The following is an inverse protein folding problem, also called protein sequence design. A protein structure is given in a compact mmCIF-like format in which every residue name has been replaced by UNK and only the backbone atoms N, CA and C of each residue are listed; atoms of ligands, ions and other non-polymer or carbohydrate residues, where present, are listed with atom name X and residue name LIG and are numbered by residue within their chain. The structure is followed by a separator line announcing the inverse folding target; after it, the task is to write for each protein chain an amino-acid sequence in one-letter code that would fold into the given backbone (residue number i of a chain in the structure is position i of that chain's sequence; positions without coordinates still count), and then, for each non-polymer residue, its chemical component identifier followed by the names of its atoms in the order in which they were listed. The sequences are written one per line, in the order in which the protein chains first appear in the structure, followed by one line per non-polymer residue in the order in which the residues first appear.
data_IF_488728766195
#
_entry.id   IF_488728766195
#
_cell.length_a   1.000
_cell.length_b   1.000
_cell.length_c   1.000
_cell.angle_alpha   90.00
_cell.angle_beta   90.00
_cell.angle_gamma   90.00
#
_symmetry.space_group_name_H-M   'P 1'
#
loop_
_entity.id
_entity.type
_entity.pdbx_description
1 polymer ?
#
# COMPACT_ATOMS: atom_id res chain seq x y z
N UNK A 1 6.35 1.42 22.53
CA UNK A 1 6.87 2.12 21.20
C UNK A 1 5.41 2.88 20.57
N UNK A 2 5.40 4.39 20.25
CA UNK A 2 4.43 5.14 19.91
C UNK A 2 4.62 4.44 18.47
N UNK A 3 3.36 4.55 17.98
CA UNK A 3 3.34 4.14 16.75
C UNK A 3 4.62 5.73 15.56
N UNK A 4 4.26 6.44 16.25
CA UNK A 4 5.11 7.42 16.13
C UNK A 4 6.72 7.71 15.54
N UNK A 5 7.11 6.69 16.49
CA UNK A 5 8.75 5.88 16.50
C UNK A 5 8.61 4.62 15.80
N UNK A 6 8.03 3.77 14.88
CA UNK A 6 7.68 2.77 14.31
C UNK A 6 8.17 3.24 13.26
N UNK A 7 9.91 2.23 12.42
CA UNK A 7 10.88 2.42 11.39
C UNK A 7 9.26 2.69 10.01
N UNK A 8 9.51 3.10 9.33
CA UNK A 8 8.71 3.60 7.98
C UNK A 8 9.27 2.93 7.15
N UNK A 9 8.63 2.02 6.43
CA UNK A 9 8.95 0.92 5.39
C UNK A 9 8.87 1.90 4.16
N UNK A 10 9.18 1.62 2.89
CA UNK A 10 9.00 1.72 1.58
C UNK A 10 8.14 0.83 1.38
N UNK A 11 6.89 1.66 0.01
CA UNK A 11 6.81 0.89 -0.57
C UNK A 11 7.16 -0.06 -1.60
N UNK A 12 7.08 -1.40 -1.75
CA UNK A 12 8.08 -2.29 -2.80
C UNK A 12 8.03 -1.52 -4.06
N UNK A 13 9.65 -1.52 -4.73
CA UNK A 13 9.93 -0.96 -6.28
C UNK A 13 8.66 -2.37 -7.23
N UNK A 14 8.85 -3.67 -6.24
CA UNK A 14 8.14 -4.70 -7.63
C UNK A 14 6.39 -3.98 -7.50
N UNK A 15 6.04 -3.33 -6.61
CA UNK A 15 4.95 -3.26 -6.49
C UNK A 15 4.14 -1.62 -6.98
N UNK A 16 5.19 -0.67 -7.23
CA UNK A 16 5.15 0.39 -7.16
C UNK A 16 3.90 0.67 -8.62
N UNK A 17 3.71 -0.29 -9.65
CA UNK A 17 2.92 -0.09 -10.56
C UNK A 17 1.45 -0.46 -10.12
N UNK A 18 1.22 -1.08 -9.01
CA UNK A 18 -0.44 -0.80 -8.31
C UNK A 18 -0.41 0.43 -7.58
N UNK A 19 0.44 1.57 -7.80
CA UNK A 19 -0.27 3.00 -6.61
C UNK A 19 -0.42 3.58 -8.16
N UNK A 20 -0.61 3.54 -9.46
CA UNK A 20 -1.64 4.34 -10.12
C UNK A 20 -2.86 3.77 -10.57
N UNK A 21 -3.16 2.87 -10.06
CA UNK A 21 -4.59 2.23 -9.48
C UNK A 21 -5.16 3.09 -7.76
N UNK A 22 -4.24 3.53 -7.64
CA UNK A 22 -4.83 4.15 -5.91
C UNK A 22 -5.31 5.49 -5.92
N UNK A 23 -6.95 5.36 -5.25
CA UNK A 23 -8.34 6.37 -5.26
C UNK A 23 -7.67 6.46 -3.82
N UNK A 24 -7.34 8.04 -3.54
CA UNK A 24 -7.68 8.80 -2.43
C UNK A 24 -8.99 9.53 -2.39
N UNK A 25 -9.37 9.12 -0.89
CA UNK A 25 -10.23 9.42 -0.64
C UNK A 25 -9.87 10.50 0.95
N UNK A 26 -10.50 11.95 1.14
CA UNK A 26 -10.58 12.78 2.28
C UNK A 26 -11.41 12.18 3.20
N UNK A 27 -12.06 11.99 4.23
CA UNK A 27 -12.75 11.86 5.15
C UNK A 27 -13.60 13.32 5.82
N UNK A 28 -14.45 13.35 6.42
CA UNK A 28 -15.13 15.02 6.97
C UNK A 28 -14.61 15.03 8.09
N UNK A 29 -13.58 14.58 8.65
CA UNK A 29 -12.77 14.49 10.10
C UNK A 29 -11.26 14.87 9.45
N UNK A 30 -10.90 15.09 8.25
CA UNK A 30 -9.48 15.20 8.23
C UNK A 30 -8.58 14.14 7.69
N UNK A 31 -9.38 12.78 8.50
CA UNK A 31 -8.43 11.61 7.51
C UNK A 31 -8.73 11.39 6.40
N UNK A 32 -7.24 11.21 5.74
CA UNK A 32 -7.24 9.87 4.38
C UNK A 32 -6.78 9.02 4.02
N UNK A 33 -7.73 7.89 3.24
CA UNK A 33 -7.36 6.54 3.26
C UNK A 33 -7.18 6.32 1.65
N UNK A 34 -6.33 5.29 1.13
CA UNK A 34 -6.13 4.62 0.01
C UNK A 34 -6.39 3.72 0.17
N UNK A 35 -6.84 3.29 -1.34
CA UNK A 35 -8.01 2.35 -1.85
C UNK A 35 -7.04 1.52 -3.35
N UNK A 36 -6.92 0.81 -3.49
CA UNK A 36 -6.28 0.09 -4.71
C UNK A 36 -7.31 -1.00 -4.94
N UNK A 37 -7.91 -1.43 -5.86
CA UNK A 37 -8.51 -2.53 -6.29
C UNK A 37 -8.28 -3.09 -7.79
N UNK A 38 -7.28 -3.95 -7.90
CA UNK A 38 -6.83 -4.56 -9.30
C UNK A 38 -6.86 -6.20 -8.90
N UNK A 39 -6.98 -6.79 -10.66
CA UNK A 39 -6.46 -7.88 -10.95
C UNK A 39 -5.07 -8.16 -11.04
N UNK A 40 -4.58 -8.79 -9.68
CA UNK A 40 -3.23 -9.49 -9.83
C UNK A 40 -2.50 -11.10 -9.96
N UNK A 41 -1.54 -11.03 -11.15
CA UNK A 41 -1.05 -12.74 -10.71
C UNK A 41 -0.61 -13.55 -9.91
N UNK A 42 -0.29 -14.13 -9.65
CA UNK A 42 0.11 -15.09 -8.22
C UNK A 42 1.85 -14.22 -8.04
N UNK A 43 2.24 -13.92 -9.28
CA UNK A 43 3.64 -13.27 -8.34
C UNK A 43 3.80 -12.12 -7.73
N UNK A 44 2.63 -11.63 -8.16
CA UNK A 44 2.21 -10.31 -7.81
C UNK A 44 1.71 -10.29 -6.11
N UNK A 45 0.82 -11.53 -6.29
CA UNK A 45 -0.21 -11.75 -4.74
C UNK A 45 0.60 -12.55 -3.84
N UNK A 46 1.80 -13.08 -4.18
CA UNK A 46 2.92 -13.34 -3.27
C UNK A 46 3.50 -12.74 -2.61
N UNK A 47 4.32 -11.14 -4.02
CA UNK A 47 5.29 -10.20 -3.21
C UNK A 47 3.97 -9.38 -2.28
N UNK A 48 2.83 -9.37 -2.41
CA UNK A 48 1.73 -8.50 -1.70
C UNK A 48 1.41 -9.20 -0.08
N UNK A 49 1.44 -10.40 -0.44
CA UNK A 49 1.32 -11.13 0.56
C UNK A 49 2.97 -11.01 1.56
N UNK A 50 3.96 -11.47 1.04
CA UNK A 50 4.88 -11.49 1.90
C UNK A 50 5.84 -10.00 2.66
N UNK A 51 5.52 -9.06 1.42
CA UNK A 51 5.12 -7.75 2.26
C UNK A 51 4.74 -7.29 3.46
N UNK A 52 2.93 -7.65 3.56
CA UNK A 52 2.41 -7.91 4.78
C UNK A 52 2.92 -8.67 5.70
N UNK A 53 3.43 -9.30 5.46
CA UNK A 53 3.98 -10.23 6.89
C UNK A 53 4.95 -9.41 7.17
N UNK A 54 5.53 -8.05 6.49
CA UNK A 54 6.91 -7.52 7.15
C UNK A 54 6.09 -6.48 7.65
N UNK A 55 4.90 -5.95 7.77
CA UNK A 55 4.51 -4.71 8.11
C UNK A 55 3.97 -4.68 9.52
N UNK A 56 3.93 -5.76 10.34
CA UNK A 56 3.33 -5.38 11.66
C UNK A 56 3.87 -4.47 12.71
N UNK A 57 2.65 -3.56 12.93
CA UNK A 57 3.28 -2.21 13.56
C UNK A 57 4.28 -0.96 13.01
N UNK A 58 3.91 -1.21 11.39
CA UNK A 58 4.74 -0.13 11.13
C UNK A 58 3.88 1.11 9.63
N UNK A 59 4.44 2.12 9.68
CA UNK A 59 3.85 2.76 9.05
C UNK A 59 4.53 2.44 7.55
N UNK A 60 4.22 2.61 6.04
CA UNK A 60 4.23 2.39 4.66
C UNK A 60 4.32 3.59 4.18
N UNK A 61 5.34 4.03 3.76
CA UNK A 61 5.56 5.16 2.39
C UNK A 61 4.93 4.76 1.40
N UNK A 62 4.21 5.65 0.72
CA UNK A 62 3.77 5.51 -0.42
C UNK A 62 3.84 6.75 -1.51
N UNK A 63 4.71 6.05 -2.38
CA UNK A 63 4.76 7.93 -3.46
C UNK A 63 3.83 7.38 -4.77
N UNK A 64 2.59 8.12 -4.38
CA UNK A 64 1.64 7.90 -5.64
C UNK A 64 1.94 8.50 -7.00
N UNK A 65 1.82 8.38 -7.72
CA UNK A 65 2.60 9.03 -8.95
C UNK A 65 2.17 10.45 -9.39
N UNK A 66 0.71 10.38 -9.00
CA UNK A 66 0.15 11.74 -9.05
C UNK A 66 0.71 13.27 -7.83
N UNK A 67 1.55 12.23 -6.95
CA UNK A 67 1.67 13.91 -5.78
C UNK A 67 3.25 13.84 -5.80
N UNK A 68 3.55 14.95 -5.47
CA UNK A 68 4.86 15.57 -5.18
C UNK A 68 5.41 15.26 -3.80
N UNK A 69 4.36 14.86 -3.09
CA UNK A 69 4.54 14.59 -1.34
C UNK A 69 4.51 12.71 -1.55
N UNK A 70 5.27 12.60 -0.48
CA UNK A 70 5.08 11.28 -0.15
C UNK A 70 3.86 11.26 1.42
N UNK A 71 3.38 10.32 0.85
CA UNK A 71 2.30 9.66 2.16
C UNK A 71 2.71 8.94 2.71
N UNK A 72 2.45 8.75 4.23
CA UNK A 72 2.73 7.65 5.22
C UNK A 72 1.12 7.08 5.65
N UNK A 73 0.95 5.93 5.87
CA UNK A 73 -0.06 5.45 6.56
C UNK A 73 0.22 3.85 7.14
N UNK A 74 -0.92 3.25 7.36
CA UNK A 74 -0.91 1.94 7.46
C UNK A 74 -1.77 1.01 6.93
N UNK A 75 -1.12 0.35 6.96
CA UNK A 75 -1.78 -1.10 5.77
C UNK A 75 -2.52 -1.81 6.31
N UNK A 76 -3.77 -1.81 5.69
CA UNK A 76 -5.17 -2.73 6.18
C UNK A 76 -4.25 -4.42 5.54
N UNK A 77 -5.12 -5.42 6.60
CA UNK A 77 -4.27 -6.86 5.49
C UNK A 77 -5.51 -6.87 4.13
N UNK A 78 -4.66 -7.79 2.92
CA UNK A 78 -5.21 -7.74 2.18
C UNK A 78 -6.59 -8.78 2.08
N UNK A 79 -7.64 -8.23 1.16
CA UNK A 79 -8.46 -8.68 0.98
C UNK A 79 -9.19 -9.19 -0.58
N UNK A 80 -9.62 -10.56 -0.53
CA UNK A 80 -10.35 -11.19 -1.38
C UNK A 80 -11.33 -10.18 -2.01
N UNK A 81 -11.66 -9.45 -3.51
CA UNK A 81 -12.61 -9.31 -3.94
C UNK A 81 -13.53 -10.30 -4.93
N UNK A 82 -13.13 -11.26 -4.77
CA UNK A 82 -14.07 -12.56 -5.62
C UNK A 82 -13.51 -12.46 -6.63
N UNK A 83 -14.29 -13.06 -7.43
CA UNK A 83 -13.88 -12.95 -8.85
C UNK A 83 -13.32 -12.08 -10.18
N UNK A 84 -11.66 -12.13 -10.75
CA UNK A 84 -11.19 -11.31 -11.57
C UNK A 84 -11.93 -11.42 -12.53
N UNK A 85 -11.30 -10.02 -13.30
CA UNK A 85 -12.18 -9.43 -14.48
C UNK A 85 -12.15 -10.50 -15.55
N UNK A 86 -10.94 -11.15 -15.75
CA UNK A 86 -10.52 -12.56 -16.34
C UNK A 86 -10.59 -13.56 -16.04
N UNK A 87 -11.55 -14.20 -15.99
CA UNK A 87 -11.79 -15.69 -15.57
C UNK A 87 -11.13 -17.04 -16.26
N UNK A 88 -10.76 -16.70 -17.18
CA UNK A 88 -9.50 -17.63 -17.78
C UNK A 88 -7.91 -17.80 -17.54
N UNK A 89 -7.96 -16.47 -16.86
CA UNK A 89 -6.35 -16.50 -16.35
C UNK A 89 -6.17 -16.24 -14.94
N UNK A 90 -5.23 -17.33 -14.76
CA UNK A 90 -4.75 -17.75 -13.34
C UNK A 90 -4.40 -16.08 -12.39
N UNK A 91 -5.34 -15.68 -12.69
CA UNK A 91 -5.50 -14.40 -11.75
C UNK A 91 -6.34 -14.24 -10.42
N UNK A 92 -5.65 -13.12 -9.33
CA UNK A 92 -6.70 -12.83 -7.98
C UNK A 92 -7.26 -11.17 -8.29
N UNK A 93 -8.23 -10.95 -7.80
CA UNK A 93 -8.91 -9.97 -7.57
C UNK A 93 -8.50 -9.58 -6.19
N UNK A 94 -7.71 -8.45 -5.71
CA UNK A 94 -7.38 -8.45 -4.08
C UNK A 94 -7.73 -6.33 -4.46
N UNK A 95 -7.97 -5.98 -2.88
CA UNK A 95 -7.88 -5.01 -2.08
C UNK A 95 -6.60 -4.79 -1.22
N UNK A 96 -6.06 -3.52 -1.66
CA UNK A 96 -4.98 -2.91 -0.38
C UNK A 96 -5.41 -1.54 -0.10
N UNK A 97 -5.49 -1.28 0.71
CA UNK A 97 -5.73 -0.36 1.31
C UNK A 97 -5.02 0.35 2.76
N UNK A 98 -4.73 1.87 3.23
CA UNK A 98 -4.15 2.29 3.82
C UNK A 98 -5.15 3.04 4.63
N UNK A 99 -4.83 3.61 5.95
CA UNK A 99 -5.48 4.30 6.45
C UNK A 99 -4.66 5.14 7.34
N UNK A 100 -5.03 6.12 7.60
CA UNK A 100 -4.19 7.28 8.40
C UNK A 100 -3.32 8.02 7.62
N UNK A 101 -3.68 8.12 6.33
CA UNK A 101 -2.56 8.84 5.64
C UNK A 101 -2.82 10.37 5.92
N UNK A 102 -0.87 10.36 6.04
CA UNK A 102 -0.42 11.79 6.62
C UNK A 102 0.60 12.44 5.20
N UNK A 103 0.75 13.62 5.19
CA UNK A 103 1.81 13.88 4.35
C UNK A 103 2.85 14.21 4.74
N UNK A 104 4.17 13.65 4.01
CA UNK A 104 5.62 13.63 4.71
C UNK A 104 6.56 14.01 4.24
N UNK A 105 7.66 14.14 4.42
CA UNK A 105 8.89 14.09 3.46
C UNK A 105 9.07 12.90 2.74
N UNK A 106 9.59 12.60 1.49
CA UNK A 106 10.16 11.52 1.43
C UNK A 106 11.51 11.04 2.38
N UNK A 107 11.01 10.03 3.67
CA UNK A 107 12.06 9.52 3.88
C UNK A 107 13.03 8.54 3.61
N UNK A 108 14.13 8.63 2.78
CA UNK A 108 15.04 7.38 2.26
C UNK A 108 15.31 6.69 3.14
N UNK A 109 14.65 5.26 2.44
CA UNK A 109 15.52 3.91 3.64
C UNK A 109 16.90 4.13 4.09
N UNK A 110 17.10 4.95 5.10
CA UNK A 110 18.07 4.60 5.58
C UNK A 110 18.72 3.39 5.27
N UNK A 111 19.93 3.01 4.50
CA UNK A 111 20.47 1.83 4.28
C UNK A 111 21.28 1.36 5.75
N UNK A 112 20.67 0.05 6.09
CA UNK A 112 21.01 -0.76 7.16
C UNK A 112 21.92 -1.52 6.55
N UNK A 113 23.59 -0.83 6.63
CA UNK A 113 24.54 -1.68 6.50
C UNK A 113 24.46 -3.12 7.14
#
# INVERSE_FOLDING_TARGET
MSLREAPVVEWPTALAPLLHEAQIAAGCDGTRVCRIDVDVDALTLLAIHEFEAHLRHRRVQLKVAESADCMMGEMNPTFGLGAPSDRIRHIAKVRLSFHDLQDGECVEATDRD
#
